data_IF_561166328391
#
_entry.id   IF_561166328391
#
_cell.length_a   1.000
_cell.length_b   1.000
_cell.length_c   1.000
_cell.angle_alpha   90.00
_cell.angle_beta   90.00
_cell.angle_gamma   90.00
#
_symmetry.space_group_name_H-M   'P 1'
#
loop_
_entity.id
_entity.type
_entity.pdbx_description
1 polymer ?
#
# COMPACT_ATOMS: atom_id res chain seq x y z
N UNK A 1 13.25 -1.27 -2.53
CA UNK A 1 13.50 -2.34 -2.46
C UNK A 1 15.16 -2.01 -1.82
N UNK A 2 15.22 -1.36 -2.00
CA UNK A 2 16.82 -0.70 -1.51
C UNK A 2 17.03 0.37 0.24
N UNK A 3 15.92 1.05 0.25
CA UNK A 3 15.45 1.92 1.16
C UNK A 3 15.04 0.67 2.24
N UNK A 4 14.77 -0.78 2.35
CA UNK A 4 14.36 -1.29 3.05
C UNK A 4 15.56 -2.12 3.80
N UNK A 5 16.72 -2.51 2.63
CA UNK A 5 17.51 -3.18 3.09
C UNK A 5 18.42 -2.17 3.81
N UNK A 6 18.19 -0.75 3.67
CA UNK A 6 19.43 0.21 4.35
C UNK A 6 19.50 0.69 5.56
N UNK A 7 18.01 0.48 5.92
CA UNK A 7 17.26 0.20 7.05
C UNK A 7 18.18 0.02 8.44
N UNK A 8 18.40 0.55 9.31
CA UNK A 8 19.26 -0.04 10.33
C UNK A 8 18.20 0.89 11.55
N UNK A 9 18.65 0.30 13.00
CA UNK A 9 17.96 0.01 13.89
C UNK A 9 17.78 1.44 14.46
N UNK A 10 18.91 2.83 14.31
CA UNK A 10 18.94 3.86 14.11
C UNK A 10 17.55 4.51 13.49
N UNK A 11 17.20 4.14 12.29
CA UNK A 11 16.37 5.02 11.17
C UNK A 11 14.92 4.41 12.31
N UNK A 12 14.39 3.95 13.35
CA UNK A 12 13.34 3.43 13.96
C UNK A 12 13.39 4.66 14.98
N UNK A 13 11.99 5.43 15.28
CA UNK A 13 12.03 5.82 16.49
C UNK A 13 10.36 5.29 16.58
N UNK A 14 10.50 4.21 17.68
CA UNK A 14 9.04 3.62 18.39
C UNK A 14 8.28 4.15 18.80
N UNK A 15 8.46 5.00 20.04
CA UNK A 15 7.93 6.18 21.01
C UNK A 15 6.86 6.70 20.03
N UNK A 16 5.85 6.95 20.57
CA UNK A 16 4.72 7.57 20.14
C UNK A 16 5.14 9.36 20.08
N UNK A 17 4.54 9.44 18.60
CA UNK A 17 4.36 8.90 17.42
C UNK A 17 5.47 7.95 16.80
N UNK A 18 5.13 6.84 16.58
CA UNK A 18 6.21 5.80 15.94
C UNK A 18 6.53 6.07 14.29
N UNK A 19 7.43 6.11 14.01
CA UNK A 19 8.32 6.65 12.50
C UNK A 19 9.53 5.49 12.47
N UNK A 20 9.57 5.31 11.07
CA UNK A 20 10.58 5.17 10.22
C UNK A 20 11.44 6.43 9.53
N UNK A 21 12.48 6.74 9.32
CA UNK A 21 13.43 7.47 8.56
C UNK A 21 13.60 6.61 7.34
N UNK A 22 13.37 7.20 5.86
CA UNK A 22 13.70 6.28 4.75
C UNK A 22 14.76 7.40 4.19
N UNK A 23 15.61 6.93 3.08
CA UNK A 23 16.37 7.57 2.85
C UNK A 23 16.06 6.85 1.00
N UNK A 24 15.22 7.75 0.59
CA UNK A 24 14.96 7.68 -0.82
C UNK A 24 16.24 8.21 -2.12
N UNK A 25 15.86 8.07 -3.60
CA UNK A 25 16.56 8.17 -4.73
C UNK A 25 16.51 10.06 -4.54
N UNK A 26 18.03 10.27 -4.58
CA UNK A 26 19.03 11.23 -4.28
C UNK A 26 18.91 12.00 -2.90
N UNK A 27 19.05 10.82 -2.11
CA UNK A 27 19.84 11.30 -0.46
C UNK A 27 18.78 12.13 0.15
N UNK A 28 17.26 11.78 -0.54
CA UNK A 28 15.94 12.47 0.29
C UNK A 28 15.76 11.80 1.23
N UNK A 29 15.90 12.26 2.76
CA UNK A 29 14.94 11.80 3.57
C UNK A 29 13.31 11.95 4.01
N UNK A 30 12.39 11.14 4.24
CA UNK A 30 11.32 11.29 5.05
C UNK A 30 11.03 10.17 5.78
N UNK A 31 10.11 10.54 6.70
CA UNK A 31 9.52 10.07 8.23
C UNK A 31 8.49 9.70 7.37
N UNK A 32 7.92 7.96 7.62
CA UNK A 32 6.90 7.33 7.93
C UNK A 32 6.17 6.80 8.70
N UNK A 33 5.09 7.37 8.64
CA UNK A 33 4.43 6.86 10.72
C UNK A 33 4.44 5.10 10.59
N UNK A 34 4.54 4.81 11.58
CA UNK A 34 4.30 3.11 11.81
C UNK A 34 2.85 3.18 12.82
N UNK A 35 2.13 2.37 12.23
CA UNK A 35 1.10 1.68 13.08
C UNK A 35 1.12 0.76 14.57
N UNK A 36 0.79 1.32 15.44
CA UNK A 36 0.64 0.47 16.53
C UNK A 36 1.29 -0.88 16.75
N UNK A 37 0.89 -1.91 15.67
CA UNK A 37 1.00 -3.02 16.21
C UNK A 37 2.53 -3.07 15.22
N UNK A 38 2.39 -2.52 13.76
CA UNK A 38 3.69 -2.69 13.20
C UNK A 38 5.07 -2.04 14.23
N UNK A 39 4.90 -1.27 15.25
CA UNK A 39 5.64 -0.95 16.13
C UNK A 39 6.55 -1.77 17.10
N UNK A 40 5.53 -2.32 17.36
CA UNK A 40 5.66 -3.38 18.83
C UNK A 40 6.45 -4.45 18.07
N UNK A 41 5.76 -5.04 16.80
CA UNK A 41 6.28 -6.22 15.71
C UNK A 41 7.68 -5.81 15.38
N UNK A 42 8.15 -5.11 15.33
CA UNK A 42 9.87 -4.22 15.21
C UNK A 42 10.26 -4.39 16.06
N UNK A 43 9.80 -3.74 17.19
CA UNK A 43 10.54 -3.36 18.89
C UNK A 43 10.73 -4.96 19.69
N UNK A 44 9.85 -6.17 19.17
CA UNK A 44 9.70 -7.12 19.41
C UNK A 44 11.18 -7.74 18.38
N UNK A 45 11.13 -7.78 16.96
CA UNK A 45 12.09 -8.29 16.21
C UNK A 45 13.64 -7.86 16.92
N UNK A 46 13.66 -6.20 16.82
CA UNK A 46 15.00 -6.00 17.68
C UNK A 46 15.65 -6.23 18.59
N UNK A 47 14.34 -6.35 19.77
CA UNK A 47 14.92 -7.15 21.24
C UNK A 47 15.46 -8.45 20.90
N UNK A 48 14.51 -9.53 20.01
CA UNK A 48 15.04 -10.69 19.68
C UNK A 48 15.97 -10.66 19.20
N UNK A 49 16.17 -9.76 18.04
CA UNK A 49 17.57 -9.80 17.45
C UNK A 49 19.01 -9.60 18.33
N UNK A 50 18.76 -8.88 19.67
CA UNK A 50 19.45 -7.98 20.15
C UNK A 50 20.03 -6.52 19.67
N UNK A 51 19.22 -6.19 18.66
CA UNK A 51 19.55 -4.89 17.83
C UNK A 51 19.53 -4.02 18.88
N UNK A 52 18.35 -3.40 20.16
CA UNK A 52 17.86 -2.72 20.49
C UNK A 52 18.82 -1.71 21.61
N UNK A 53 20.40 -2.51 21.30
CA UNK A 53 21.87 -1.34 21.93
C UNK A 53 22.06 -0.16 21.31
N UNK A 54 22.34 1.07 21.73
CA UNK A 54 23.00 1.73 21.24
C UNK A 54 24.09 1.45 20.22
N UNK A 55 24.86 0.56 20.53
CA UNK A 55 25.95 0.09 19.94
C UNK A 55 25.66 -0.36 18.43
N UNK A 56 24.44 -1.01 18.03
CA UNK A 56 23.85 -1.70 17.71
C UNK A 56 23.23 -0.56 16.32
N UNK A 57 23.23 0.72 16.24
CA UNK A 57 21.99 1.40 16.18
C UNK A 57 22.44 1.59 14.42
N UNK A 58 23.91 1.44 14.02
CA UNK A 58 24.48 1.26 12.33
C UNK A 58 24.45 -0.18 11.82
N UNK A 59 23.84 -0.95 12.76
CA UNK A 59 23.76 -2.56 12.07
C UNK A 59 22.88 -2.86 11.04
N UNK A 60 22.88 -3.64 10.09
CA UNK A 60 21.98 -3.65 9.22
C UNK A 60 20.55 -4.10 10.40
N UNK A 61 19.62 -3.51 9.72
CA UNK A 61 18.05 -4.04 10.53
C UNK A 61 17.75 -5.52 10.09
N UNK A 62 17.73 -5.61 8.90
CA UNK A 62 17.31 -6.82 8.27
C UNK A 62 18.73 -7.72 7.56
N UNK A 63 18.73 -8.50 7.97
CA UNK A 63 20.42 -9.40 7.57
C UNK A 63 19.86 -10.99 7.66
N UNK A 64 21.03 -11.99 7.08
CA UNK A 64 21.15 -13.00 6.92
C UNK A 64 21.28 -13.80 7.73
N UNK A 65 21.65 -15.27 7.52
CA UNK A 65 22.27 -15.98 8.68
C UNK A 65 23.46 -15.75 9.19
N UNK A 66 24.42 -14.93 8.03
CA UNK A 66 25.62 -14.52 8.31
C UNK A 66 25.75 -13.48 8.89
N UNK A 67 24.69 -12.75 9.35
CA UNK A 67 24.42 -11.55 10.21
C UNK A 67 25.17 -10.01 8.95
N UNK A 68 24.89 -10.62 7.80
CA UNK A 68 25.27 -9.61 6.42
C UNK A 68 24.12 -9.25 6.12
N UNK A 69 24.10 -7.69 5.45
CA UNK A 69 22.85 -7.19 5.33
C UNK A 69 21.90 -8.31 3.75
N UNK A 70 20.89 -8.01 4.15
CA UNK A 70 20.41 -8.19 2.94
C UNK A 70 20.28 -7.90 1.53
N UNK A 71 20.45 -8.97 0.62
CA UNK A 71 20.40 -8.13 -0.60
C UNK A 71 18.89 -8.06 -1.36
N UNK A 72 18.53 -7.60 -2.43
CA UNK A 72 17.93 -7.68 -4.01
C UNK A 72 17.18 -8.88 -3.68
N UNK A 73 18.22 -10.05 -4.15
CA UNK A 73 18.21 -11.20 -4.37
C UNK A 73 17.13 -12.20 -3.35
N UNK A 74 18.40 -11.38 -2.21
CA UNK A 74 17.71 -12.47 -0.59
C UNK A 74 16.39 -11.96 -0.45
N UNK A 75 16.03 -10.68 -0.59
CA UNK A 75 14.52 -10.42 -0.16
C UNK A 75 13.75 -11.16 -1.12
N UNK A 76 14.02 -11.38 -1.95
CA UNK A 76 12.85 -11.78 -3.63
C UNK A 76 13.01 -13.63 -2.98
N UNK A 77 14.23 -13.94 -2.83
CA UNK A 77 13.98 -15.17 -2.08
C UNK A 77 13.15 -15.77 -0.93
N UNK A 78 13.13 -15.24 0.19
CA UNK A 78 12.19 -15.01 1.33
C UNK A 78 11.03 -14.73 0.05
N UNK A 79 10.71 -13.90 -0.20
CA UNK A 79 8.97 -13.87 -0.74
C UNK A 79 8.80 -15.22 -1.69
N UNK A 80 9.57 -15.69 -2.54
CA UNK A 80 9.69 -17.08 -2.74
C UNK A 80 9.42 -18.22 -2.24
N UNK A 81 10.27 -18.08 -0.68
CA UNK A 81 9.93 -19.39 0.27
C UNK A 81 8.76 -19.52 0.75
N UNK A 82 8.16 -17.87 1.22
CA UNK A 82 6.76 -17.95 1.93
C UNK A 82 5.52 -18.17 0.90
N UNK A 83 5.56 -17.54 -0.17
CA UNK A 83 4.38 -17.46 -1.01
C UNK A 83 4.00 -18.78 -1.58
N UNK A 84 4.39 -20.22 -2.12
CA UNK A 84 4.00 -20.96 -2.03
C UNK A 84 3.57 -21.90 -0.65
N UNK A 85 3.47 -21.58 0.05
CA UNK A 85 3.38 -21.60 1.71
C UNK A 85 1.71 -21.31 2.09
N UNK A 86 1.66 -19.80 1.68
CA UNK A 86 0.32 -19.74 1.64
C UNK A 86 -0.45 -19.78 0.45
N UNK A 87 -0.11 -20.04 -0.69
CA UNK A 87 -1.30 -20.15 -1.63
C UNK A 87 -1.43 -22.22 -1.63
N UNK A 88 -1.26 -22.74 -0.64
CA UNK A 88 -1.12 -23.80 -0.33
C UNK A 88 -2.55 -23.91 0.79
N UNK A 89 -2.60 -22.72 1.55
CA UNK A 89 -3.76 -22.75 2.41
C UNK A 89 -4.89 -22.05 1.59
N UNK A 90 -4.36 -20.97 1.09
CA UNK A 90 -5.09 -20.03 0.34
C UNK A 90 -4.66 -19.78 -1.21
N UNK A 91 -5.55 -20.88 -2.16
CA UNK A 91 -5.00 -20.65 -3.16
C UNK A 91 -5.75 -19.50 -3.91
N UNK A 92 -6.84 -19.23 -3.62
CA UNK A 92 -7.61 -17.78 -4.34
C UNK A 92 -6.82 -16.72 -3.66
N UNK A 93 -5.93 -16.46 -3.19
CA UNK A 93 -5.87 -14.79 -2.27
C UNK A 93 -4.07 -14.55 -3.07
N UNK A 94 -3.76 -15.56 -3.78
CA UNK A 94 -2.43 -15.49 -4.20
C UNK A 94 -1.81 -15.82 -6.04
N UNK A 95 -2.97 -15.36 -6.87
CA UNK A 95 -3.17 -16.03 -8.04
C UNK A 95 -1.80 -15.14 -9.24
N UNK A 96 -1.77 -13.99 -8.83
CA UNK A 96 -0.53 -13.19 -9.65
C UNK A 96 0.91 -13.70 -9.31
N UNK A 97 1.93 -13.40 -10.03
CA UNK A 97 3.18 -13.31 -9.11
C UNK A 97 3.79 -12.59 -8.38
N UNK A 98 4.17 -12.75 -7.00
CA UNK A 98 4.14 -12.03 -6.14
C UNK A 98 5.81 -11.49 -5.66
N UNK A 99 5.76 -10.25 -6.14
CA UNK A 99 7.06 -9.11 -6.07
C UNK A 99 7.15 -7.82 -5.08
N UNK A 100 8.20 -7.95 -4.96
CA UNK A 100 8.18 -6.46 -4.04
C UNK A 100 7.85 -5.62 -4.07
N UNK A 101 7.52 -5.29 -6.12
CA UNK A 101 6.52 -4.05 -6.15
C UNK A 101 4.73 -4.22 -6.12
N UNK A 102 5.14 -5.78 -6.18
CA UNK A 102 2.76 -6.05 -5.54
C UNK A 102 3.09 -5.33 -4.31
N UNK A 103 4.18 -5.89 -3.33
CA UNK A 103 3.66 -5.09 -1.84
C UNK A 103 3.36 -3.86 -1.54
N UNK A 104 3.88 -3.04 -2.22
CA UNK A 104 4.12 -1.59 -2.65
C UNK A 104 2.75 -1.09 -3.27
N UNK A 105 2.51 -1.71 -4.39
CA UNK A 105 0.90 -1.47 -5.24
C UNK A 105 -0.33 -1.64 -3.77
N UNK A 106 -0.03 -2.91 -2.88
CA UNK A 106 -1.44 -2.94 -2.01
C UNK A 106 -1.65 -2.21 -1.28
N UNK A 107 -0.02 -1.64 -0.73
CA UNK A 107 0.01 -0.23 0.21
C UNK A 107 -0.64 0.88 -0.23
N UNK A 108 -0.16 1.14 -1.83
CA UNK A 108 -0.70 2.13 -2.13
C UNK A 108 -2.29 2.13 -2.76
N UNK A 109 -2.55 1.20 -2.70
CA UNK A 109 -4.33 1.01 -2.84
C UNK A 109 -4.90 0.85 -1.36
N UNK A 110 -4.31 0.67 -0.52
CA UNK A 110 -4.78 0.21 1.05
C UNK A 110 -5.22 1.30 1.67
N UNK A 111 -4.28 2.74 1.05
CA UNK A 111 -4.03 3.66 1.60
C UNK A 111 -5.44 4.82 0.98
N UNK A 112 -5.58 4.39 -0.55
CA UNK A 112 -6.14 4.96 -1.18
C UNK A 112 -7.85 4.67 -0.89
N UNK A 113 -7.95 3.54 -0.53
CA UNK A 113 -9.04 2.72 -0.02
C UNK A 113 -9.58 3.19 1.20
N UNK A 114 -8.47 3.46 1.97
CA UNK A 114 -8.43 4.62 3.32
C UNK A 114 -8.92 6.08 2.99
N UNK A 115 -9.28 6.54 1.78
CA UNK A 115 -9.67 7.36 1.69
C UNK A 115 -7.96 8.44 1.94
N UNK A 116 -7.01 8.12 2.16
CA UNK A 116 -5.80 8.72 2.26
C UNK A 116 -5.49 9.90 1.04
N UNK A 117 -4.94 11.07 1.59
CA UNK A 117 -5.08 11.92 0.25
C UNK A 117 -4.00 11.83 -0.75
N UNK A 118 -3.79 11.80 -1.64
CA UNK A 118 -3.05 11.60 -2.86
C UNK A 118 -1.49 12.11 -2.79
N UNK A 119 -1.39 13.42 -1.60
CA UNK A 119 -0.33 13.59 -1.83
C UNK A 119 0.92 12.99 -0.58
N UNK A 120 -0.01 12.38 0.53
CA UNK A 120 0.42 12.06 1.84
C UNK A 120 0.55 10.64 1.10
N UNK A 121 0.11 9.95 0.52
CA UNK A 121 0.40 8.62 -0.23
C UNK A 121 1.96 8.51 -0.89
N UNK A 122 1.73 9.89 -2.06
CA UNK A 122 2.76 9.92 -2.39
C UNK A 122 4.28 9.98 -1.71
N UNK A 123 3.91 10.81 -0.75
CA UNK A 123 5.06 11.09 0.71
C UNK A 123 5.52 9.68 0.66
N UNK A 124 4.75 8.98 1.64
CA UNK A 124 5.05 7.58 2.22
C UNK A 124 5.52 6.74 1.66
N UNK A 125 5.32 6.87 -0.57
CA UNK A 125 5.52 5.69 -0.68
C UNK A 125 7.07 6.34 -1.98
N UNK A 126 7.33 7.60 -1.17
CA UNK A 126 8.74 8.39 -1.78
C UNK A 126 8.63 8.38 -3.66
N UNK A 127 7.30 8.36 -4.31
CA UNK A 127 7.28 9.07 -5.43
C UNK A 127 7.78 10.48 -5.85
N UNK A 128 8.73 10.33 -6.86
CA UNK A 128 9.09 11.97 -7.08
C UNK A 128 8.01 12.21 -7.99
N UNK A 129 7.15 11.98 -8.55
CA UNK A 129 5.82 12.44 -9.05
C UNK A 129 4.52 11.83 -8.34
N UNK A 130 3.49 12.78 -8.74
CA UNK A 130 2.11 12.65 -8.17
C UNK A 130 1.25 11.45 -9.36
N UNK A 131 1.78 12.28 -11.06
CA UNK A 131 1.16 11.22 -11.71
C UNK A 131 1.76 9.62 -11.56
N UNK A 132 2.65 9.38 -10.99
CA UNK A 132 2.56 7.77 -10.43
C UNK A 132 1.50 7.35 -9.11
N UNK A 133 1.43 8.30 -8.72
CA UNK A 133 0.40 8.16 -7.93
C UNK A 133 -1.10 7.78 -8.26
N UNK A 134 -1.83 8.96 -9.04
CA UNK A 134 -2.39 9.00 -9.92
C UNK A 134 -3.18 7.69 -10.40
N UNK A 135 -2.19 7.38 -10.88
CA UNK A 135 -2.17 5.47 -11.97
C UNK A 135 -3.26 4.75 -10.64
N UNK A 136 -3.20 4.66 -9.39
CA UNK A 136 -3.57 4.60 -8.45
C UNK A 136 -5.52 4.61 -8.66
N UNK A 137 -5.08 5.99 -8.54
CA UNK A 137 -6.95 6.39 -8.25
C UNK A 137 -7.74 6.52 -9.67
N UNK A 138 -7.08 6.50 -10.79
CA UNK A 138 -7.82 5.54 -12.23
C UNK A 138 -8.10 4.56 -12.29
N UNK A 139 -7.72 3.50 -11.35
CA UNK A 139 -8.04 2.30 -11.47
C UNK A 139 -8.89 1.91 -10.12
N UNK A 140 -9.33 2.38 -9.48
CA UNK A 140 -10.19 2.51 -8.29
C UNK A 140 -11.54 2.95 -8.51
N UNK A 141 -12.32 2.03 -9.36
CA UNK A 141 -13.85 2.35 -9.54
C UNK A 141 -15.09 2.30 -8.49
N UNK A 142 -13.87 1.93 -7.45
CA UNK A 142 -15.35 1.69 -6.37
C UNK A 142 -15.04 3.10 -6.01
N UNK A 143 -13.88 3.60 -5.31
CA UNK A 143 -13.89 4.84 -5.04
C UNK A 143 -14.09 6.03 -5.47
N UNK A 144 -14.09 5.93 -6.79
CA UNK A 144 -14.83 7.01 -7.87
C UNK A 144 -16.46 6.51 -7.58
N UNK A 145 -16.83 5.37 -7.54
CA UNK A 145 -18.67 5.48 -7.39
C UNK A 145 -18.95 6.14 -6.17
N UNK A 146 -17.99 6.18 -5.13
CA UNK A 146 -18.25 6.26 -3.39
C UNK A 146 -18.40 7.78 -3.76
N UNK A 147 -17.60 8.47 -4.09
CA UNK A 147 -17.11 10.01 -4.24
C UNK A 147 -18.44 10.65 -4.69
N UNK A 148 -18.47 9.63 -6.06
CA UNK A 148 -19.76 10.38 -7.02
C UNK A 148 -21.36 10.17 -6.27
N UNK A 149 -21.58 9.06 -5.66
CA UNK A 149 -22.82 9.26 -4.63
C UNK A 149 -22.90 9.94 -3.26
N UNK A 150 -21.48 10.29 -3.09
CA UNK A 150 -21.96 11.08 -1.74
C UNK A 150 -22.06 12.58 -1.98
N UNK A 151 -21.21 12.66 -3.32
CA UNK A 151 -21.25 14.34 -3.87
C UNK A 151 -23.30 14.48 -4.50
N UNK A 152 -23.82 13.30 -4.63
CA UNK A 152 -25.08 13.24 -5.57
C UNK A 152 -26.13 13.36 -3.91
N UNK A 153 -26.02 12.90 -2.48
CA UNK A 153 -26.24 13.00 -1.68
C UNK A 153 -26.20 14.33 -1.18
N UNK A 154 -24.62 14.96 -1.09
CA UNK A 154 -24.69 16.57 -0.80
C UNK A 154 -25.15 17.48 -1.64
N UNK A 155 -25.33 17.04 -2.84
CA UNK A 155 -26.46 18.02 -3.50
C UNK A 155 -27.99 17.66 -3.29
N UNK A 156 -28.39 16.94 -2.49
CA UNK A 156 -29.52 16.84 -2.37
C UNK A 156 -30.21 16.66 -3.79
N UNK A 157 -29.73 15.43 -4.30
CA UNK A 157 -30.31 15.21 -5.70
C UNK A 157 -30.88 14.02 -5.16
N UNK A 158 -32.41 14.14 -5.18
CA UNK A 158 -32.65 12.25 -4.72
C UNK A 158 -32.58 11.72 -6.07
N UNK A 159 -32.42 10.16 -5.65
CA UNK A 159 -32.32 9.26 -6.84
C UNK A 159 -33.50 9.43 -7.69
N UNK A 160 -33.76 9.27 -9.09
CA UNK A 160 -34.81 9.21 -9.71
C UNK A 160 -35.62 7.98 -9.30
N UNK A 161 -36.82 8.18 -8.52
CA UNK A 161 -37.54 7.12 -8.12
C UNK A 161 -37.61 6.16 -9.74
N UNK A 162 -36.64 4.54 -9.35
CA UNK A 162 -36.52 3.84 -10.48
C UNK A 162 -37.34 3.52 -11.52
N UNK A 163 -38.27 3.85 -12.14
CA UNK A 163 -38.76 3.52 -13.03
C UNK A 163 -37.90 2.64 -14.24
N UNK A 164 -38.24 0.86 -13.99
CA UNK A 164 -37.56 -0.04 -14.60
C UNK A 164 -37.85 0.53 -16.16
N UNK A 165 -36.45 0.44 -16.61
CA UNK A 165 -36.33 0.77 -18.22
C UNK A 165 -37.60 -0.01 -18.79
N UNK A 166 -38.27 -1.01 -18.62
CA UNK A 166 -39.22 -1.66 -18.74
C UNK A 166 -40.75 -1.10 -19.38
N UNK A 167 -40.54 0.07 -18.61
CA UNK A 167 -41.91 0.78 -18.50
C UNK A 167 -41.64 2.11 -19.28
N UNK A 168 -40.57 2.22 -20.11
CA UNK A 168 -40.33 3.38 -20.77
C UNK A 168 -40.43 3.23 -22.52
N UNK A 169 -41.32 2.58 -22.40
CA UNK A 169 -42.19 2.31 -23.95
C UNK A 169 -41.46 3.22 -25.08
N UNK A 170 -41.65 4.26 -25.18
CA UNK A 170 -41.39 5.56 -25.78
C UNK A 170 -39.28 5.87 -26.26
N UNK A 171 -38.77 5.26 -25.16
CA UNK A 171 -37.41 5.42 -25.05
C UNK A 171 -37.04 4.48 -25.97
N UNK A 172 -38.06 2.90 -25.58
CA UNK A 172 -37.12 1.99 -26.17
C UNK A 172 -37.57 1.57 -27.46
N UNK A 173 -39.33 2.38 -28.24
CA UNK A 173 -39.57 2.73 -29.42
C UNK A 173 -38.25 3.13 -30.28
N UNK A 174 -37.98 4.25 -29.72
CA UNK A 174 -36.52 5.27 -30.01
C UNK A 174 -35.18 4.68 -30.16
N UNK A 175 -34.90 3.77 -28.90
CA UNK A 175 -33.72 3.27 -29.28
C UNK A 175 -33.54 2.04 -30.51
N UNK A 176 -34.65 1.54 -30.51
CA UNK A 176 -34.94 0.41 -32.00
C UNK A 176 -34.97 1.13 -32.91
N UNK A 177 -35.72 1.75 -33.47
CA UNK A 177 -35.47 3.02 -34.45
C UNK A 177 -33.80 3.43 -35.40
N UNK A 178 -32.90 3.49 -33.70
CA UNK A 178 -31.49 3.52 -34.33
C UNK A 178 -31.10 2.74 -34.59
N UNK A 179 -31.51 1.09 -34.64
CA UNK A 179 -30.33 0.16 -35.08
C UNK A 179 -30.82 -0.70 -36.05
#
# INVERSE_FOLDING_TARGET
MQELINLTPGDFRLDYPATVELLGKGNKKRFVPLDEPIAKLIAGYMKEQGLSKVSKSNHPMFFNARHEALTNPGVTYIINKYVPMVRAIHPEMLTIKITPHVFRHSRAMHLLQGKVPLPYIRDILGHVSVVTTEIYAKVDSKLKREVLEKAYEDLGIKEPEAKSWDEKSKLKAFLKSLA
#
